data_IF_977220695070
#
_entry.id   IF_977220695070
#
_cell.length_a   1.000
_cell.length_b   1.000
_cell.length_c   1.000
_cell.angle_alpha   90.00
_cell.angle_beta   90.00
_cell.angle_gamma   90.00
#
_symmetry.space_group_name_H-M   'P 1'
#
loop_
_entity.id
_entity.type
_entity.pdbx_description
1 polymer ?
#
# COMPACT_ATOMS: atom_id res chain seq x y z
N UNK A 1 -30.54 16.43 -7.70
CA UNK A 1 -29.62 15.78 -6.45
C UNK A 1 -28.44 16.85 -6.33
N UNK A 2 -27.93 16.88 -4.62
CA UNK A 2 -26.74 18.09 -4.68
C UNK A 2 -25.85 17.00 -5.02
N UNK A 3 -24.45 18.32 -4.75
CA UNK A 3 -23.23 17.20 -5.66
C UNK A 3 -22.94 16.45 -5.17
N UNK A 4 -22.63 16.52 -3.45
CA UNK A 4 -22.07 15.24 -2.37
C UNK A 4 -22.87 14.12 -2.71
N UNK A 5 -24.08 14.42 -2.75
CA UNK A 5 -24.83 12.76 -3.16
C UNK A 5 -24.47 12.51 -4.39
N UNK A 6 -24.12 13.15 -5.65
CA UNK A 6 -23.51 12.21 -7.03
C UNK A 6 -21.92 11.93 -6.64
N UNK A 7 -21.27 12.75 -6.23
CA UNK A 7 -20.44 12.45 -5.88
C UNK A 7 -20.21 10.70 -4.85
N UNK A 8 -21.14 10.69 -3.99
CA UNK A 8 -21.06 9.24 -3.07
C UNK A 8 -21.38 8.59 -4.14
N UNK A 9 -22.35 8.12 -5.18
CA UNK A 9 -23.27 7.83 -5.95
C UNK A 9 -22.18 6.77 -6.50
N UNK A 10 -21.06 7.90 -7.07
CA UNK A 10 -20.03 8.34 -8.67
C UNK A 10 -19.57 6.98 -7.93
N UNK A 11 -18.26 7.08 -6.41
CA UNK A 11 -17.25 6.32 -6.18
C UNK A 11 -18.12 5.01 -5.83
N UNK A 12 -18.99 4.97 -4.86
CA UNK A 12 -19.78 3.09 -4.95
C UNK A 12 -20.03 2.85 -6.30
N UNK A 13 -20.22 3.09 -6.91
CA UNK A 13 -20.56 2.36 -8.65
C UNK A 13 -19.30 2.35 -9.08
N UNK A 14 -18.05 3.50 -9.07
CA UNK A 14 -17.17 3.15 -9.72
C UNK A 14 -15.97 1.89 -8.96
N UNK A 15 -16.16 1.99 -7.58
CA UNK A 15 -15.66 0.77 -6.75
C UNK A 15 -16.36 -0.15 -6.55
N UNK A 16 -17.09 -1.00 -7.02
CA UNK A 16 -18.39 -1.74 -7.30
C UNK A 16 -18.63 -2.09 -6.14
N UNK A 17 -19.33 -0.92 -5.45
CA UNK A 17 -19.91 -1.30 -3.92
C UNK A 17 -21.40 -1.61 -4.43
N UNK A 18 -21.76 -0.86 -4.75
CA UNK A 18 -23.33 -0.55 -5.32
C UNK A 18 -24.48 -0.88 -4.15
N UNK A 19 -24.89 0.02 -3.17
CA UNK A 19 -25.58 0.22 -2.72
C UNK A 19 -26.73 -0.07 -3.13
N UNK A 20 -27.14 0.72 -4.08
CA UNK A 20 -28.04 0.97 -5.37
C UNK A 20 -29.48 1.77 -4.37
N UNK A 21 -28.75 2.39 -3.40
CA UNK A 21 -29.59 3.61 -2.69
C UNK A 21 -30.33 5.23 -3.28
N UNK A 22 -29.33 5.18 -4.02
CA UNK A 22 -29.23 6.14 -4.73
C UNK A 22 -28.60 5.72 -6.26
N UNK A 23 -29.48 6.10 -6.95
CA UNK A 23 -29.28 5.96 -8.68
C UNK A 23 -29.53 7.02 -9.95
N UNK A 24 -28.93 7.12 -11.20
CA UNK A 24 -29.38 9.07 -11.57
C UNK A 24 -30.85 7.86 -12.37
N UNK A 25 -31.95 8.82 -11.76
CA UNK A 25 -33.14 8.90 -12.74
C UNK A 25 -32.71 9.39 -13.98
N UNK A 26 -32.22 7.95 -14.96
CA UNK A 26 -32.33 8.12 -16.46
C UNK A 26 -33.74 8.53 -17.54
N UNK A 27 -34.06 9.47 -18.13
CA UNK A 27 -35.58 9.27 -18.72
C UNK A 27 -35.14 8.74 -20.44
N UNK A 28 -34.34 8.98 -20.60
CA UNK A 28 -33.99 7.78 -22.31
C UNK A 28 -32.94 6.57 -22.03
N UNK A 29 -33.07 5.88 -23.11
CA UNK A 29 -32.12 4.69 -22.85
C UNK A 29 -30.22 5.32 -23.41
N UNK A 30 -30.40 6.30 -23.88
CA UNK A 30 -29.12 7.41 -24.48
C UNK A 30 -28.47 7.35 -22.90
N UNK A 31 -29.12 8.13 -22.02
CA UNK A 31 -28.89 8.77 -20.70
C UNK A 31 -28.06 7.30 -19.94
N UNK A 32 -29.04 6.59 -20.01
CA UNK A 32 -28.91 5.04 -19.22
C UNK A 32 -27.11 5.21 -20.01
N UNK A 33 -27.23 4.53 -21.06
CA UNK A 33 -25.84 4.59 -21.53
C UNK A 33 -24.76 4.99 -21.42
N UNK A 34 -24.94 5.99 -21.60
CA UNK A 34 -23.62 7.28 -21.43
C UNK A 34 -22.88 6.90 -20.14
N UNK A 35 -23.97 6.80 -18.88
CA UNK A 35 -23.92 6.31 -17.09
C UNK A 35 -22.92 5.11 -17.34
N UNK A 36 -23.72 4.44 -18.39
CA UNK A 36 -23.21 3.02 -18.39
C UNK A 36 -21.84 2.75 -18.79
N UNK A 37 -21.76 3.72 -19.95
CA UNK A 37 -20.22 3.48 -20.27
C UNK A 37 -19.49 4.23 -19.09
N UNK A 38 -19.47 5.26 -18.68
CA UNK A 38 -18.77 6.45 -17.68
C UNK A 38 -18.73 5.32 -16.97
N UNK A 39 -19.17 4.54 -16.11
CA UNK A 39 -19.05 3.75 -14.84
C UNK A 39 -17.97 2.97 -15.43
N UNK A 40 -17.96 2.50 -16.76
CA UNK A 40 -17.21 1.16 -17.01
C UNK A 40 -15.75 2.10 -17.21
N UNK A 41 -15.69 3.13 -18.04
CA UNK A 41 -14.10 3.67 -18.26
C UNK A 41 -13.99 4.45 -16.58
N UNK A 42 -14.63 4.57 -15.81
CA UNK A 42 -14.05 5.02 -14.41
C UNK A 42 -13.66 3.86 -13.71
N UNK A 43 -14.14 2.61 -13.98
CA UNK A 43 -13.56 1.30 -13.02
C UNK A 43 -12.21 1.16 -13.64
N UNK A 44 -12.02 1.22 -15.05
CA UNK A 44 -10.51 0.82 -15.24
C UNK A 44 -9.61 1.58 -15.07
N UNK A 45 -9.79 2.80 -14.70
CA UNK A 45 -9.17 4.26 -14.19
C UNK A 45 -9.20 4.17 -12.92
N UNK A 46 -10.25 3.53 -11.93
CA UNK A 46 -9.56 3.13 -10.46
C UNK A 46 -9.26 1.89 -10.31
N UNK A 47 -9.12 1.20 -11.07
CA UNK A 47 -8.39 -0.83 -11.19
C UNK A 47 -6.73 0.06 -11.46
N UNK A 48 -6.65 0.74 -12.09
CA UNK A 48 -5.12 0.96 -12.83
C UNK A 48 -4.59 2.15 -11.45
N UNK A 49 -5.34 2.96 -11.01
CA UNK A 49 -4.59 3.66 -10.02
C UNK A 49 -4.91 2.86 -8.54
N UNK A 50 -5.39 1.76 -8.17
CA UNK A 50 -5.27 0.74 -6.97
C UNK A 50 -4.31 -0.20 -7.18
N UNK A 51 -4.13 -0.79 -8.29
CA UNK A 51 -2.30 -1.06 -8.57
C UNK A 51 -1.43 -0.22 -8.54
N UNK A 52 -1.28 0.93 -8.85
CA UNK A 52 -0.57 2.26 -8.98
C UNK A 52 -0.03 2.48 -7.28
N UNK A 53 -1.16 2.44 -6.57
CA UNK A 53 -0.53 2.36 -5.18
C UNK A 53 -0.52 1.73 -3.97
N UNK A 54 -0.88 0.39 -4.24
CA UNK A 54 -0.28 -1.30 -4.16
C UNK A 54 0.69 -1.06 -4.57
N UNK A 55 1.19 -1.05 -5.47
CA UNK A 55 3.13 -0.83 -6.02
C UNK A 55 3.72 0.25 -4.93
N UNK A 56 3.43 0.98 -5.10
CA UNK A 56 4.27 2.08 -3.87
C UNK A 56 4.01 1.92 -2.01
N UNK A 57 2.47 1.36 -2.02
CA UNK A 57 2.53 0.90 -0.64
C UNK A 57 4.36 -0.19 -0.72
N UNK A 58 3.83 -1.09 -1.04
CA UNK A 58 4.93 -2.34 -1.23
C UNK A 58 6.01 -1.94 -1.29
N UNK A 59 6.46 -0.68 -1.98
CA UNK A 59 7.79 -0.27 -2.15
C UNK A 59 8.23 0.04 -0.89
N UNK A 60 7.75 1.08 -0.65
CA UNK A 60 7.90 1.90 0.91
C UNK A 60 8.08 0.70 2.09
N UNK A 61 6.88 -0.45 2.22
CA UNK A 61 7.43 -1.33 3.10
C UNK A 61 8.61 -1.83 3.05
N UNK A 62 9.14 -2.44 1.69
CA UNK A 62 10.26 -3.46 0.88
C UNK A 62 11.06 -2.83 1.83
N UNK A 63 11.29 -0.98 1.50
CA UNK A 63 13.02 -0.63 1.70
C UNK A 63 12.81 -0.31 3.16
N UNK A 64 11.96 -0.09 3.74
CA UNK A 64 11.82 0.02 5.40
C UNK A 64 12.40 -1.24 6.17
N UNK A 65 11.55 -2.59 5.74
CA UNK A 65 12.18 -3.70 6.05
C UNK A 65 13.64 -4.09 5.94
N UNK A 66 14.15 -3.70 4.61
CA UNK A 66 15.32 -4.25 4.29
C UNK A 66 16.40 -3.60 5.19
N UNK A 67 15.82 -1.83 5.33
CA UNK A 67 17.01 -1.06 6.11
C UNK A 67 17.04 -2.23 7.38
N UNK A 68 15.55 -2.19 8.30
CA UNK A 68 15.59 -2.76 9.09
C UNK A 68 16.54 -4.41 9.68
N UNK A 69 16.71 -5.09 8.36
CA UNK A 69 17.11 -6.23 8.49
C UNK A 69 18.84 -6.41 8.43
N UNK A 70 19.24 -5.49 7.38
CA UNK A 70 20.38 -4.77 6.89
C UNK A 70 21.14 -4.16 8.22
N UNK A 71 20.34 -3.53 9.05
CA UNK A 71 21.09 -3.04 10.39
C UNK A 71 20.96 -4.02 11.19
N UNK A 72 20.22 -5.16 11.45
CA UNK A 72 20.28 -6.48 11.99
C UNK A 72 21.49 -7.30 12.37
N UNK A 73 22.23 -7.48 10.71
CA UNK A 73 23.09 -8.57 10.36
C UNK A 73 24.52 -7.55 11.02
N UNK A 74 24.18 -6.40 10.60
CA UNK A 74 25.86 -5.72 11.12
C UNK A 74 25.87 -5.58 11.95
N UNK A 75 24.28 -5.39 13.52
CA UNK A 75 24.93 -5.34 14.57
C UNK A 75 25.68 -6.41 14.91
N UNK A 76 24.74 -7.87 15.00
CA UNK A 76 25.21 -9.02 15.10
C UNK A 76 26.32 -9.53 14.96
N UNK A 77 26.82 -9.05 13.74
CA UNK A 77 28.26 -8.77 13.21
C UNK A 77 29.54 -7.99 13.91
N UNK A 78 29.35 -6.88 14.68
CA UNK A 78 30.06 -6.61 15.23
C UNK A 78 29.76 -6.93 16.43
N UNK A 79 28.75 -7.47 17.09
CA UNK A 79 28.57 -7.82 18.46
C UNK A 79 29.45 -9.49 18.86
N UNK A 80 29.93 -9.81 17.16
CA UNK A 80 30.90 -11.49 17.63
C UNK A 80 32.08 -10.66 17.41
N UNK A 81 32.48 -9.56 17.20
CA UNK A 81 34.01 -9.22 16.90
C UNK A 81 33.89 -8.91 18.51
N UNK A 82 32.90 -8.18 18.85
CA UNK A 82 33.77 -7.99 20.44
C UNK A 82 33.73 -8.49 20.93
N UNK A 83 33.01 -9.91 21.36
CA UNK A 83 32.70 -10.71 21.91
C UNK A 83 34.52 -12.03 21.91
N UNK A 84 35.12 -11.57 20.72
CA UNK A 84 36.27 -12.29 20.45
C UNK A 84 37.39 -11.57 20.97
N UNK A 85 37.34 -10.33 20.61
CA UNK A 85 38.33 -9.35 21.33
C UNK A 85 38.31 -9.18 22.79
N UNK A 86 37.46 -9.64 23.54
CA UNK A 86 37.33 -9.52 24.63
C UNK A 86 37.85 -10.50 25.19
N UNK A 87 37.50 -12.11 25.01
CA UNK A 87 38.40 -13.11 24.98
C UNK A 87 39.57 -13.42 24.94
N UNK A 88 40.28 -12.85 24.17
CA UNK A 88 41.82 -12.79 23.80
C UNK A 88 42.45 -11.75 24.91
N UNK A 89 41.51 -10.72 25.23
CA UNK A 89 42.35 -10.08 26.51
C UNK A 89 42.28 -10.31 27.87
N UNK A 90 41.26 -11.25 28.14
CA UNK A 90 41.20 -12.16 29.25
C UNK A 90 42.07 -12.91 29.23
N UNK A 91 42.14 -13.96 28.34
CA UNK A 91 43.27 -14.73 28.37
C UNK A 91 44.76 -14.55 28.73
N UNK A 92 45.14 -13.37 27.98
CA UNK A 92 46.16 -12.88 28.06
C UNK A 92 46.69 -12.00 29.84
N UNK A 93 45.18 -11.81 30.29
CA UNK A 93 45.96 -11.31 31.80
C UNK A 93 46.00 -12.29 32.63
N UNK A 94 45.72 -13.09 32.34
CA UNK A 94 45.64 -14.36 33.43
C UNK A 94 47.01 -15.12 33.27
N UNK A 95 47.94 -15.04 32.24
CA UNK A 95 48.77 -15.65 32.20
C UNK A 95 50.48 -14.76 32.69
N UNK A 96 49.85 -13.46 33.12
CA UNK A 96 50.69 -12.30 33.84
C UNK A 96 50.07 -12.38 35.95
#
# INVERSE_FOLDING_TARGET
>A
MGVVRSLYFNYMAIAMIGFGDIAPETVNMLQTLIVSLYLLVGMIFLAVTHVAFSYWIQRIFFVVIKEKIYQRHLRNAAKRRLSTSYSFKTDNHSIN
#
